data_IF_949119695152
#
_entry.id   IF_949119695152
#
_cell.length_a   1.000
_cell.length_b   1.000
_cell.length_c   1.000
_cell.angle_alpha   90.00
_cell.angle_beta   90.00
_cell.angle_gamma   90.00
#
_symmetry.space_group_name_H-M   'P 1'
#
loop_
_entity.id
_entity.type
_entity.pdbx_description
1 polymer ?
#
# COMPACT_ATOMS: atom_id res chain seq x y z
N UNK A 1 35.22 -7.44 -8.50
CA UNK A 1 36.30 -7.22 -7.63
C UNK A 1 35.76 -5.45 -7.75
N UNK A 2 34.81 -5.11 -6.85
CA UNK A 2 35.06 -3.78 -6.46
C UNK A 2 36.55 -3.47 -5.91
N UNK A 3 37.31 -2.10 -6.76
CA UNK A 3 38.43 -1.65 -5.60
C UNK A 3 38.17 -0.85 -4.31
N UNK A 4 38.46 -1.40 -3.47
CA UNK A 4 37.71 -1.00 -2.17
C UNK A 4 38.84 0.28 -1.90
N UNK A 5 38.13 1.20 -2.46
CA UNK A 5 38.49 2.77 -1.91
C UNK A 5 37.41 2.49 -0.43
N UNK A 6 38.14 2.61 0.42
CA UNK A 6 37.23 2.66 1.62
C UNK A 6 37.63 4.45 2.12
N UNK A 7 36.11 4.55 2.07
CA UNK A 7 36.18 6.41 2.58
C UNK A 7 35.82 6.17 3.88
N UNK A 8 36.95 6.73 5.01
CA UNK A 8 36.12 6.12 6.37
C UNK A 8 35.40 7.59 6.82
N UNK A 9 34.13 7.41 7.20
CA UNK A 9 32.98 8.39 8.02
C UNK A 9 33.10 8.29 9.29
N UNK A 10 33.24 9.50 9.97
CA UNK A 10 33.13 9.20 11.30
C UNK A 10 32.02 9.77 11.51
N UNK A 11 31.52 9.21 12.86
CA UNK A 11 29.99 9.46 13.72
C UNK A 11 30.47 11.67 13.58
N UNK A 12 29.08 12.09 13.50
CA UNK A 12 28.97 13.10 13.61
C UNK A 12 29.72 13.71 15.11
N UNK A 13 29.79 14.84 14.81
CA UNK A 13 30.84 15.74 16.08
C UNK A 13 30.96 17.21 15.71
N UNK A 14 30.48 18.17 16.82
CA UNK A 14 30.98 19.67 16.68
C UNK A 14 32.25 19.69 16.89
N UNK A 15 32.48 20.34 16.19
CA UNK A 15 33.85 21.15 15.60
C UNK A 15 33.88 23.17 15.85
N UNK A 16 34.75 23.05 17.08
CA UNK A 16 34.99 24.50 17.85
C UNK A 16 35.11 25.13 16.44
N UNK A 17 36.51 24.80 15.30
CA UNK A 17 36.27 25.19 14.23
C UNK A 17 35.51 26.10 13.13
N UNK A 18 34.46 25.37 12.81
CA UNK A 18 33.36 25.52 12.11
C UNK A 18 31.97 26.14 12.90
N UNK A 19 32.45 26.04 14.07
CA UNK A 19 30.81 26.19 15.25
C UNK A 19 29.85 25.63 14.56
N UNK A 20 30.28 24.42 14.34
CA UNK A 20 28.77 23.25 13.47
C UNK A 20 29.19 21.85 14.04
N UNK A 21 27.82 21.22 14.06
CA UNK A 21 28.04 19.92 13.66
C UNK A 21 28.43 19.39 12.05
N UNK A 22 29.52 18.46 12.47
CA UNK A 22 30.30 17.72 11.01
C UNK A 22 30.66 16.37 11.17
N UNK A 23 30.48 15.93 9.84
CA UNK A 23 31.02 14.46 9.51
C UNK A 23 32.47 14.57 9.11
N UNK A 24 33.38 13.85 9.04
CA UNK A 24 34.59 13.66 8.82
C UNK A 24 34.55 12.53 7.52
N UNK A 25 34.91 12.81 6.44
CA UNK A 25 35.12 11.68 5.37
C UNK A 25 36.37 11.66 5.09
N UNK A 26 37.21 10.40 5.34
CA UNK A 26 38.79 10.76 5.32
C UNK A 26 39.09 9.23 4.31
N UNK A 27 40.05 9.27 3.65
CA UNK A 27 40.74 8.13 2.95
C UNK A 27 41.89 8.06 2.61
N UNK A 28 42.95 7.70 3.02
CA UNK A 28 44.13 6.52 3.00
C UNK A 28 44.84 6.87 1.44
N UNK A 29 45.72 7.86 1.28
CA UNK A 29 46.19 8.21 -0.06
C UNK A 29 47.66 6.85 0.23
N UNK A 30 47.45 5.85 -0.79
CA UNK A 30 48.92 4.79 -1.12
C UNK A 30 49.72 5.07 -2.32
N UNK A 31 50.72 4.87 -2.50
CA UNK A 31 51.73 4.39 -3.31
C UNK A 31 51.34 3.44 -4.37
N UNK A 32 52.15 3.09 -5.56
CA UNK A 32 52.12 2.68 -6.09
C UNK A 32 52.43 1.15 -5.50
N UNK A 33 53.15 1.38 -4.36
CA UNK A 33 54.03 -0.41 -3.62
C UNK A 33 53.12 -0.76 -2.69
N UNK A 34 51.91 0.41 -2.63
CA UNK A 34 51.34 -0.02 -1.55
C UNK A 34 51.47 0.84 -0.34
N UNK A 35 52.56 0.89 0.09
CA UNK A 35 52.77 2.04 1.06
C UNK A 35 52.13 3.11 1.38
N UNK A 36 51.89 3.52 2.43
CA UNK A 36 50.73 4.85 2.90
C UNK A 36 51.61 6.38 2.64
N UNK A 37 51.17 7.21 1.62
CA UNK A 37 51.29 8.18 1.84
C UNK A 37 50.80 9.21 2.35
N UNK A 38 49.50 9.00 2.59
CA UNK A 38 49.09 10.28 3.80
C UNK A 38 47.64 10.42 3.84
N UNK A 39 47.31 10.51 4.52
CA UNK A 39 45.37 10.94 4.53
C UNK A 39 45.02 12.08 4.10
N UNK A 40 44.11 12.07 3.00
CA UNK A 40 42.79 13.41 2.99
C UNK A 40 41.86 12.91 3.77
N UNK A 41 41.40 13.83 3.88
CA UNK A 41 40.31 14.58 5.02
C UNK A 41 39.24 15.71 4.70
N UNK A 42 38.04 15.62 4.46
CA UNK A 42 36.94 16.29 3.86
C UNK A 42 36.00 16.70 4.79
N UNK A 43 35.46 17.74 5.66
CA UNK A 43 34.56 18.14 6.55
C UNK A 43 33.20 17.88 6.12
N UNK A 44 32.12 17.85 5.98
CA UNK A 44 30.70 18.02 5.65
C UNK A 44 29.98 18.37 6.56
N UNK A 45 29.37 19.28 6.13
CA UNK A 45 28.64 19.84 7.42
C UNK A 45 26.75 19.23 7.85
N UNK A 46 26.76 18.47 8.75
CA UNK A 46 26.23 17.60 9.09
C UNK A 46 24.46 18.08 9.20
N UNK A 47 24.33 19.71 9.31
CA UNK A 47 22.81 20.18 9.71
C UNK A 47 21.88 19.83 8.20
N UNK A 48 22.45 19.62 7.25
CA UNK A 48 22.07 19.65 5.87
C UNK A 48 21.00 18.35 5.78
N UNK A 49 22.13 17.09 6.15
CA UNK A 49 21.46 15.47 6.56
C UNK A 49 20.57 15.57 7.34
N UNK A 50 20.39 16.06 8.60
CA UNK A 50 19.58 16.39 9.80
C UNK A 50 18.38 17.18 9.23
N UNK A 51 18.09 18.20 8.32
CA UNK A 51 17.48 18.90 7.94
C UNK A 51 16.46 18.17 6.78
N UNK A 52 16.79 17.09 5.87
CA UNK A 52 16.10 16.01 5.12
C UNK A 52 16.04 15.09 5.79
N UNK A 53 17.11 14.37 6.44
CA UNK A 53 15.99 13.43 7.29
C UNK A 53 15.00 14.13 7.90
N UNK A 54 14.72 15.11 8.94
CA UNK A 54 13.58 15.48 9.86
C UNK A 54 12.36 16.05 8.59
N UNK A 55 12.78 16.12 7.68
CA UNK A 55 11.82 16.58 6.29
C UNK A 55 11.12 15.39 6.00
N UNK A 56 11.33 14.12 5.81
CA UNK A 56 11.10 12.77 5.41
C UNK A 56 9.60 12.57 6.33
N UNK A 57 8.59 13.06 5.72
CA UNK A 57 7.16 12.42 6.14
C UNK A 57 6.37 11.22 5.75
N UNK A 58 5.98 10.06 6.64
CA UNK A 58 5.35 8.89 6.71
C UNK A 58 4.27 9.08 6.69
N UNK A 59 3.09 9.11 5.68
CA UNK A 59 2.05 9.39 6.01
C UNK A 59 1.61 10.86 7.04
N UNK A 60 0.92 10.97 8.05
CA UNK A 60 0.33 11.97 8.72
C UNK A 60 1.07 12.01 10.12
N UNK A 61 1.31 10.95 10.76
CA UNK A 61 2.10 10.44 12.13
C UNK A 61 3.46 9.55 11.96
N UNK A 62 3.70 9.30 11.08
CA UNK A 62 4.77 8.40 10.60
C UNK A 62 6.40 9.71 10.20
N UNK A 63 7.63 8.91 11.41
CA UNK A 63 8.69 9.81 10.90
C UNK A 63 9.63 8.91 10.66
N UNK A 64 11.03 9.43 10.37
CA UNK A 64 12.63 8.70 10.13
C UNK A 64 13.42 8.89 10.96
N UNK A 65 14.13 8.33 11.59
CA UNK A 65 15.18 8.61 12.03
C UNK A 65 16.49 7.84 11.19
N UNK A 66 17.53 8.44 11.36
CA UNK A 66 19.17 8.08 11.04
C UNK A 66 19.88 7.17 11.76
N UNK A 67 20.27 5.90 11.65
CA UNK A 67 20.82 5.66 12.86
C UNK A 67 22.71 4.85 12.53
N UNK A 68 23.66 4.70 12.85
CA UNK A 68 24.38 4.50 12.72
C UNK A 68 24.63 3.01 12.59
N UNK A 69 25.91 1.92 12.50
CA UNK A 69 26.19 0.67 12.17
C UNK A 69 25.58 0.24 13.41
N UNK A 70 25.64 0.64 14.89
CA UNK A 70 25.60 0.08 15.97
C UNK A 70 24.06 0.75 16.58
N UNK A 71 23.46 0.98 15.53
CA UNK A 71 21.98 1.25 15.55
C UNK A 71 21.54 2.50 16.78
N UNK A 72 22.67 3.31 17.34
CA UNK A 72 23.34 4.80 17.35
C UNK A 72 22.20 5.79 16.87
N UNK A 73 21.78 6.30 17.46
CA UNK A 73 20.61 7.57 16.53
C UNK A 73 21.73 8.65 16.50
N UNK A 74 21.52 9.02 14.92
CA UNK A 74 22.43 10.25 14.43
C UNK A 74 21.29 11.21 14.19
N UNK A 75 20.72 10.92 13.48
CA UNK A 75 19.74 12.18 13.52
C UNK A 75 18.05 11.51 14.40
N UNK A 76 17.56 12.48 14.81
CA UNK A 76 16.33 12.44 15.96
C UNK A 76 15.31 12.89 14.89
N UNK A 77 13.94 12.53 15.02
CA UNK A 77 12.94 13.50 14.42
C UNK A 77 12.22 13.64 15.58
N UNK A 78 11.75 14.91 15.71
CA UNK A 78 11.12 15.72 16.87
C UNK A 78 9.49 15.32 17.16
N UNK A 79 9.20 14.16 16.02
CA UNK A 79 7.96 13.59 16.22
C UNK A 79 8.40 12.38 17.40
N UNK A 80 9.48 11.85 17.27
CA UNK A 80 9.61 10.58 17.53
C UNK A 80 9.16 10.35 18.99
N UNK A 81 8.33 9.23 19.03
CA UNK A 81 7.74 8.48 20.52
C UNK A 81 7.95 7.29 20.67
N UNK A 82 8.62 6.37 19.76
CA UNK A 82 9.08 5.37 19.78
C UNK A 82 10.49 4.27 20.08
N UNK A 83 11.55 5.60 20.35
CA UNK A 83 13.09 4.97 20.16
C UNK A 83 13.40 6.60 21.28
N UNK A 84 14.70 6.39 22.08
CA UNK A 84 15.38 7.18 22.23
C UNK A 84 16.53 7.93 22.03
N UNK A 85 17.42 7.01 22.40
CA UNK A 85 19.06 6.95 21.78
C UNK A 85 19.49 5.67 20.51
N UNK A 86 18.62 4.91 20.73
CA UNK A 86 19.45 3.65 19.75
C UNK A 86 17.72 3.08 19.47
N UNK A 87 17.76 2.59 17.90
CA UNK A 87 17.09 1.31 17.41
C UNK A 87 17.54 0.01 17.95
N UNK A 88 18.36 0.05 18.39
CA UNK A 88 19.50 -1.03 18.72
C UNK A 88 18.62 -2.40 19.63
N UNK A 89 17.76 -1.69 20.57
CA UNK A 89 16.17 -2.77 21.19
C UNK A 89 14.97 -3.39 20.56
N UNK A 90 15.43 -2.64 19.33
CA UNK A 90 14.14 -2.83 17.88
C UNK A 90 14.60 -4.41 17.75
N UNK A 91 13.65 -5.97 17.54
CA UNK A 91 14.06 -6.88 17.23
C UNK A 91 14.04 -7.17 15.77
N UNK A 92 13.74 -6.24 15.33
CA UNK A 92 14.43 -6.59 13.31
C UNK A 92 15.16 -5.83 13.62
N UNK A 93 16.19 -5.03 14.29
CA UNK A 93 17.79 -4.51 14.43
C UNK A 93 18.69 -6.21 14.24
N UNK A 94 18.42 -6.74 14.76
CA UNK A 94 19.12 -8.46 14.19
C UNK A 94 19.41 -8.53 13.40
N UNK A 95 18.32 -8.31 12.51
CA UNK A 95 17.94 -8.64 10.85
C UNK A 95 18.74 -7.16 10.32
N UNK A 96 18.77 -6.36 10.79
CA UNK A 96 18.88 -5.34 9.51
C UNK A 96 20.50 -5.18 9.99
N UNK A 97 21.24 -5.38 11.13
CA UNK A 97 22.62 -5.65 11.43
C UNK A 97 23.13 -6.48 10.72
N UNK A 98 22.67 -7.76 10.23
CA UNK A 98 22.69 -8.82 9.26
C UNK A 98 22.78 -8.67 7.87
N UNK A 99 22.43 -7.79 7.26
CA UNK A 99 22.10 -7.31 5.90
C UNK A 99 23.62 -7.70 5.36
N UNK A 100 23.68 -8.25 4.46
CA UNK A 100 25.07 -8.38 3.73
C UNK A 100 24.94 -7.24 2.36
N UNK A 101 25.98 -6.98 1.80
CA UNK A 101 26.15 -5.65 0.66
C UNK A 101 25.33 -6.21 -0.58
N UNK A 102 24.49 -7.20 -0.52
CA UNK A 102 23.59 -7.50 -1.71
C UNK A 102 22.20 -7.27 -1.18
N UNK A 103 22.26 -6.64 0.27
CA UNK A 103 21.07 -6.50 0.49
C UNK A 103 20.83 -4.60 0.87
N UNK A 104 22.21 -3.99 0.75
CA UNK A 104 21.78 -2.46 0.69
C UNK A 104 21.54 -1.95 -0.29
N UNK A 105 20.99 -0.42 0.20
CA UNK A 105 19.79 0.29 -0.75
C UNK A 105 18.57 -0.38 -0.89
N UNK A 106 18.55 -1.35 -0.32
CA UNK A 106 16.96 -2.24 -0.11
C UNK A 106 16.13 -1.73 0.95
N UNK A 107 14.69 -1.38 0.91
CA UNK A 107 13.99 -1.43 1.77
C UNK A 107 13.30 -2.41 2.08
N UNK A 108 13.19 -2.80 3.95
CA UNK A 108 12.45 -3.94 4.31
C UNK A 108 11.48 -3.24 5.60
N UNK A 109 10.66 -4.06 5.69
CA UNK A 109 9.58 -3.61 6.49
C UNK A 109 9.10 -4.71 7.37
N UNK A 110 9.14 -4.26 8.27
CA UNK A 110 9.00 -5.28 9.92
C UNK A 110 7.69 -4.71 10.49
N UNK A 111 7.35 -5.74 11.30
CA UNK A 111 6.09 -5.66 12.42
C UNK A 111 6.71 -5.46 13.55
N UNK A 112 6.40 -4.49 14.41
CA UNK A 112 7.42 -3.79 15.67
C UNK A 112 5.67 -3.54 16.94
N UNK A 113 6.26 -4.43 18.03
CA UNK A 113 5.67 -3.79 19.44
C UNK A 113 6.49 -2.98 19.83
N UNK A 114 5.92 -1.62 19.87
CA UNK A 114 6.87 -0.59 20.62
C UNK A 114 5.89 -0.21 22.17
N UNK A 115 6.07 0.00 22.88
CA UNK A 115 5.12 0.29 23.88
C UNK A 115 4.18 0.13 24.51
N UNK A 116 3.75 -1.22 23.75
CA UNK A 116 2.19 -1.75 23.49
C UNK A 116 1.22 -0.79 21.84
N UNK A 117 2.32 -0.14 21.50
CA UNK A 117 1.73 0.21 20.21
C UNK A 117 2.10 -1.14 18.86
N UNK A 118 1.28 -1.28 18.05
CA UNK A 118 1.83 -1.95 17.07
C UNK A 118 2.19 -1.27 15.90
N UNK A 119 3.42 -0.79 15.67
CA UNK A 119 3.96 -0.48 14.45
C UNK A 119 5.04 -0.84 13.45
N UNK A 120 4.76 -0.27 12.17
CA UNK A 120 5.43 -0.60 11.06
C UNK A 120 6.79 0.18 10.45
N UNK A 121 7.90 -0.76 11.07
CA UNK A 121 9.11 -0.39 10.76
C UNK A 121 10.07 -0.41 9.60
N UNK A 122 9.77 0.40 8.71
CA UNK A 122 10.85 0.34 7.36
C UNK A 122 12.42 1.07 7.60
N UNK A 123 13.24 -0.42 7.14
CA UNK A 123 14.63 0.10 6.95
C UNK A 123 15.38 0.03 5.96
N UNK A 124 15.92 0.91 5.46
CA UNK A 124 17.14 1.10 4.57
C UNK A 124 18.80 1.41 5.05
N UNK A 125 19.07 0.11 4.46
CA UNK A 125 20.83 0.33 5.07
C UNK A 125 21.95 0.74 3.67
N UNK A 126 22.70 2.18 3.83
CA UNK A 126 23.32 2.46 3.07
C UNK A 126 24.75 1.70 2.82
N UNK A 127 24.81 1.68 1.65
CA UNK A 127 25.76 0.83 1.08
C UNK A 127 27.56 1.93 1.03
N UNK A 128 27.40 2.87 1.54
CA UNK A 128 28.58 3.65 1.38
C UNK A 128 29.09 4.09 2.99
N UNK A 129 28.15 4.67 3.57
CA UNK A 129 28.19 4.96 5.01
C UNK A 129 28.10 3.81 5.96
N UNK A 130 27.50 2.80 5.57
CA UNK A 130 26.80 1.60 6.52
C UNK A 130 25.50 2.14 7.11
N UNK A 131 25.08 3.32 7.57
CA UNK A 131 23.86 3.75 8.37
C UNK A 131 22.83 3.25 7.72
N UNK A 132 21.71 3.87 8.65
CA UNK A 132 20.51 2.80 8.23
C UNK A 132 19.60 4.24 8.49
N UNK A 133 18.62 4.40 7.21
CA UNK A 133 17.48 4.91 7.80
C UNK A 133 16.28 3.66 8.21
N UNK A 134 15.13 4.60 9.33
CA UNK A 134 14.56 3.64 9.96
C UNK A 134 13.18 4.98 10.26
N UNK A 135 12.10 3.97 9.53
CA UNK A 135 11.06 4.75 9.37
C UNK A 135 10.33 4.14 10.02
N UNK A 136 9.04 4.86 10.82
CA UNK A 136 8.13 4.30 12.00
C UNK A 136 7.05 4.62 11.43
N UNK A 137 5.85 3.84 11.25
CA UNK A 137 4.36 4.29 11.09
C UNK A 137 3.64 3.63 11.59
N UNK A 138 2.71 4.66 12.62
CA UNK A 138 1.78 3.55 13.25
C UNK A 138 0.64 3.20 12.52
N UNK A 139 0.59 1.42 13.07
CA UNK A 139 -0.50 0.20 12.15
C UNK A 139 -1.79 0.77 12.62
N UNK A 140 -2.09 1.73 13.43
CA UNK A 140 -3.63 2.44 13.27
C UNK A 140 -3.78 3.60 12.15
N UNK A 141 -2.91 4.10 12.07
CA UNK A 141 -3.43 5.26 11.30
C UNK A 141 -3.27 4.38 9.70
N UNK A 142 -2.37 2.88 9.05
CA UNK A 142 -2.49 2.14 7.94
C UNK A 142 -4.12 1.57 8.20
N UNK A 143 -4.69 1.27 9.03
CA UNK A 143 -5.34 0.13 9.54
C UNK A 143 -6.87 1.06 9.08
N UNK A 144 -6.89 2.55 9.76
CA UNK A 144 -8.07 3.39 9.43
C UNK A 144 -7.99 3.50 7.66
N UNK A 145 -7.17 3.78 7.28
CA UNK A 145 -7.32 3.58 6.06
C UNK A 145 -7.75 2.78 5.01
N UNK A 146 -7.26 1.71 5.50
CA UNK A 146 -7.90 0.11 4.94
C UNK A 146 -9.46 -0.35 5.65
N UNK A 147 -9.20 0.00 6.31
CA UNK A 147 -10.80 -0.07 6.84
C UNK A 147 -11.88 0.62 6.42
N UNK A 148 -11.62 1.77 6.41
CA UNK A 148 -12.47 3.48 5.15
C UNK A 148 -12.47 2.86 3.84
N UNK A 149 -11.50 2.38 3.10
CA UNK A 149 -11.57 1.64 1.81
C UNK A 149 -12.48 0.09 1.99
N UNK A 150 -12.29 -1.02 2.79
CA UNK A 150 -12.99 -1.94 2.96
C UNK A 150 -14.49 -1.29 3.29
N UNK A 151 -15.23 -0.65 4.22
CA UNK A 151 -16.52 -0.61 4.58
C UNK A 151 -17.26 0.17 3.45
N UNK A 152 -16.17 1.35 2.72
CA UNK A 152 -17.20 2.01 1.03
C UNK A 152 -17.17 0.50 0.31
N UNK A 153 -16.11 -0.18 0.13
CA UNK A 153 -16.27 -1.36 -0.94
C UNK A 153 -17.21 -2.03 -0.40
N UNK A 154 -17.90 -2.55 0.64
CA UNK A 154 -18.87 -3.51 0.63
C UNK A 154 -20.15 -2.74 0.71
N UNK A 155 -19.88 -1.00 1.39
CA UNK A 155 -21.21 -0.93 1.28
C UNK A 155 -21.79 -0.77 -0.47
N UNK A 156 -20.75 -0.42 -1.09
CA UNK A 156 -20.90 -0.04 -2.54
C UNK A 156 -21.83 -1.98 -3.32
N UNK A 157 -20.97 -2.53 -2.91
CA UNK A 157 -21.36 -4.25 -3.16
C UNK A 157 -22.80 -4.28 -2.93
N UNK A 158 -23.12 -3.77 -1.39
CA UNK A 158 -24.45 -4.02 -0.92
C UNK A 158 -25.67 -3.56 -1.47
N UNK A 159 -25.35 -2.23 -2.11
CA UNK A 159 -26.06 -1.42 -2.89
C UNK A 159 -26.83 -2.37 -4.48
N UNK A 160 -25.07 -2.53 -4.83
CA UNK A 160 -25.52 -3.45 -6.15
C UNK A 160 -26.09 -4.58 -6.39
N UNK A 161 -26.06 -5.85 -5.36
CA UNK A 161 -26.92 -6.39 -4.81
C UNK A 161 -28.26 -5.88 -4.85
N UNK A 162 -28.66 -5.40 -4.17
CA UNK A 162 -30.15 -5.19 -3.60
C UNK A 162 -30.77 -4.73 -5.12
N UNK A 163 -29.90 -3.60 -6.29
CA UNK A 163 -30.03 -3.06 -7.35
C UNK A 163 -30.52 -4.33 -8.29
N UNK A 164 -29.53 -5.02 -8.44
CA UNK A 164 -30.02 -6.39 -9.01
C UNK A 164 -30.55 -7.71 -9.14
N UNK A 165 -31.32 -7.75 -7.41
CA UNK A 165 -32.01 -8.47 -7.50
C UNK A 165 -33.75 -7.47 -7.59
N UNK A 166 -33.44 -6.51 -7.27
CA UNK A 166 -34.70 -5.71 -7.70
C UNK A 166 -34.85 -5.52 -8.86
N UNK A 167 -33.87 -5.90 -10.00
CA UNK A 167 -34.38 -5.98 -11.45
C UNK A 167 -34.69 -7.20 -11.99
N UNK A 168 -33.95 -8.17 -11.28
CA UNK A 168 -34.41 -10.16 -11.67
C UNK A 168 -35.66 -9.94 -11.49
N UNK A 169 -36.10 -9.58 -10.09
CA UNK A 169 -37.42 -9.96 -9.56
C UNK A 169 -38.18 -9.47 -10.45
N UNK A 170 -38.07 -7.71 -11.43
CA UNK A 170 -39.04 -6.97 -11.88
C UNK A 170 -39.03 -7.81 -13.12
N UNK A 171 -38.13 -8.37 -13.98
CA UNK A 171 -37.73 -9.06 -15.24
C UNK A 171 -38.48 -10.65 -15.00
N UNK A 172 -38.41 -11.10 -13.76
CA UNK A 172 -39.51 -12.72 -13.87
C UNK A 172 -40.61 -12.18 -13.25
N UNK A 173 -41.07 -11.10 -12.71
CA UNK A 173 -42.52 -11.11 -12.45
C UNK A 173 -43.74 -10.30 -13.66
N UNK A 174 -42.69 -9.71 -14.86
CA UNK A 174 -43.00 -9.38 -16.05
C UNK A 174 -43.18 -10.52 -16.85
N UNK A 175 -41.98 -11.12 -17.24
CA UNK A 175 -42.29 -12.52 -17.94
C UNK A 175 -43.18 -13.25 -17.94
N UNK A 176 -43.38 -13.34 -15.99
CA UNK A 176 -43.92 -14.61 -15.57
C UNK A 176 -45.88 -13.93 -16.03
N UNK A 177 -45.93 -13.36 -15.76
CA UNK A 177 -47.24 -12.51 -16.01
C UNK A 177 -47.73 -12.76 -17.90
N UNK A 178 -46.59 -12.51 -18.86
CA UNK A 178 -47.26 -12.12 -20.42
C UNK A 178 -47.75 -14.15 -20.01
N UNK A 179 -46.39 -14.74 -19.88
CA UNK A 179 -46.60 -16.26 -20.38
C UNK A 179 -47.94 -16.92 -19.53
N UNK A 180 -48.46 -16.50 -18.61
CA UNK A 180 -49.48 -16.74 -17.88
C UNK A 180 -50.51 -16.37 -18.49
N UNK A 181 -50.78 -15.29 -19.10
CA UNK A 181 -51.93 -14.65 -20.26
C UNK A 181 -52.32 -15.52 -21.12
N UNK A 182 -50.76 -15.72 -21.97
CA UNK A 182 -51.06 -16.80 -23.28
C UNK A 182 -51.49 -18.03 -22.86
N UNK A 183 -51.23 -18.85 -21.66
CA UNK A 183 -51.54 -19.87 -20.93
C UNK A 183 -52.96 -19.76 -20.42
N UNK A 184 -53.26 -18.50 -20.65
CA UNK A 184 -54.91 -19.11 -19.81
C UNK A 184 -55.93 -18.73 -21.22
N UNK A 185 -55.41 -17.85 -22.34
CA UNK A 185 -56.15 -18.45 -23.29
C UNK A 185 -56.08 -19.16 -24.37
N UNK A 186 -54.69 -20.12 -24.13
CA UNK A 186 -54.66 -21.55 -24.44
C UNK A 186 -55.79 -22.50 -23.80
N UNK A 187 -55.64 -22.30 -22.50
CA UNK A 187 -57.17 -23.32 -21.85
C UNK A 187 -58.11 -23.28 -22.17
N UNK A 188 -58.58 -21.83 -22.30
CA UNK A 188 -59.83 -21.28 -22.90
C UNK A 188 -60.24 -21.52 -24.38
N UNK A 189 -59.13 -22.07 -24.87
CA UNK A 189 -59.29 -22.54 -26.53
C UNK A 189 -59.34 -24.40 -26.48
N UNK A 190 -58.81 -24.71 -25.93
CA UNK A 190 -58.87 -26.12 -25.05
C UNK A 190 -60.11 -26.49 -24.90
N UNK A 191 -60.89 -25.61 -23.74
CA UNK A 191 -61.96 -26.01 -23.20
C UNK A 191 -63.32 -26.22 -24.37
N UNK A 192 -62.73 -25.68 -25.61
CA UNK A 192 -63.09 -25.21 -27.38
C UNK A 192 -64.11 -23.49 -27.22
N UNK A 193 -63.62 -22.53 -26.69
CA UNK A 193 -63.74 -21.59 -26.82
C UNK A 193 -62.59 -20.90 -28.12
N UNK A 194 -63.09 -21.05 -29.65
CA UNK A 194 -62.51 -20.73 -30.38
C UNK A 194 -62.61 -19.38 -31.24
N UNK A 195 -63.05 -18.59 -30.17
CA UNK A 195 -63.33 -17.06 -30.96
C UNK A 195 -62.66 -16.30 -29.79
N UNK A 196 -61.52 -16.84 -28.89
CA UNK A 196 -60.98 -15.97 -28.35
C UNK A 196 -59.52 -15.91 -28.61
N UNK A 197 -59.06 -14.69 -28.73
CA UNK A 197 -57.92 -13.68 -29.17
C UNK A 197 -57.39 -12.78 -27.94
N UNK A 198 -55.95 -12.90 -28.45
CA UNK A 198 -54.94 -11.64 -27.38
C UNK A 198 -54.88 -10.77 -28.48
N UNK A 199 -54.91 -9.27 -27.31
CA UNK A 199 -54.64 -8.50 -27.77
C UNK A 199 -53.07 -8.51 -28.12
N UNK A 200 -52.60 -8.33 -29.00
CA UNK A 200 -50.91 -8.19 -29.22
C UNK A 200 -50.24 -6.88 -29.19
N UNK A 201 -50.15 -6.63 -28.07
CA UNK A 201 -49.29 -5.00 -27.69
C UNK A 201 -47.92 -4.67 -28.05
N UNK A 202 -47.24 -5.60 -27.56
CA UNK A 202 -45.73 -5.70 -27.65
C UNK A 202 -44.72 -6.16 -28.91
N UNK A 203 -43.84 -5.41 -29.47
CA UNK A 203 -42.68 -5.69 -30.37
C UNK A 203 -41.83 -6.43 -29.86
N UNK A 204 -41.72 -7.48 -29.29
CA UNK A 204 -40.96 -8.38 -29.03
C UNK A 204 -41.16 -9.88 -29.11
N UNK A 205 -40.50 -11.09 -28.52
CA UNK A 205 -41.01 -12.46 -28.45
C UNK A 205 -42.27 -13.09 -27.76
N UNK A 206 -42.40 -12.04 -26.68
CA UNK A 206 -43.72 -12.17 -26.08
C UNK A 206 -45.01 -11.52 -27.50
N UNK A 207 -44.92 -10.69 -27.96
CA UNK A 207 -45.77 -10.12 -29.38
C UNK A 207 -45.92 -11.09 -30.24
N UNK A 208 -44.45 -12.25 -30.53
CA UNK A 208 -44.46 -12.90 -31.68
C UNK A 208 -45.51 -14.17 -31.09
N UNK A 209 -45.37 -14.76 -30.37
CA UNK A 209 -45.98 -15.79 -29.16
C UNK A 209 -47.04 -15.38 -29.23
N UNK A 210 -48.23 -14.19 -28.89
CA UNK A 210 -49.24 -13.59 -28.87
C UNK A 210 -49.58 -13.80 -30.53
N UNK A 211 -49.36 -13.28 -31.56
CA UNK A 211 -49.55 -13.67 -32.71
C UNK A 211 -49.71 -14.84 -33.50
N UNK A 212 -49.03 -15.89 -33.21
CA UNK A 212 -48.59 -16.93 -33.21
C UNK A 212 -49.83 -18.19 -33.00
N UNK A 213 -50.07 -17.58 -31.71
CA UNK A 213 -51.53 -18.04 -31.20
C UNK A 213 -52.53 -17.61 -31.68
N UNK A 214 -52.77 -16.53 -32.01
CA UNK A 214 -53.66 -16.02 -32.76
C UNK A 214 -53.73 -16.74 -34.03
N UNK A 215 -53.01 -17.05 -34.74
CA UNK A 215 -53.21 -17.70 -36.20
C UNK A 215 -53.21 -18.94 -36.24
N UNK A 216 -53.24 -19.68 -34.78
CA UNK A 216 -53.07 -21.15 -34.75
C UNK A 216 -54.76 -21.13 -34.64
N UNK A 217 -55.36 -20.08 -33.99
CA UNK A 217 -56.93 -20.09 -33.64
C UNK A 217 -57.39 -20.04 -34.79
N UNK A 218 -57.18 -19.02 -35.56
CA UNK A 218 -57.81 -18.44 -36.95
C UNK A 218 -57.81 -19.78 -37.86
N UNK A 219 -56.91 -20.80 -38.04
CA UNK A 219 -56.58 -21.71 -38.90
C UNK A 219 -57.57 -22.95 -38.47
#
# INVERSE_FOLDING_TARGET
ARNNIYAYFSKPYYSKDFDKTIITVSQEIKHSDGTNYGTVGMHIDFSEITDFVQGIGLLNTGFVVLADEDGNILVNNDNNKYVTDSVSGLNCWSTVKGLTEDDYDKAFSFDENINGEKVHVVTSKDAVTGWTLVGFISSKETSATTNKMISNTVIFSIIAFVIGIGIALSVTASMTKEIKKVSGHMKDVASGDLTDRIDVKKKNEFGDLENNFNNMVEN
#
